data_IF_951121704474
#
_entry.id   IF_951121704474
#
_cell.length_a   1.000
_cell.length_b   1.000
_cell.length_c   1.000
_cell.angle_alpha   90.00
_cell.angle_beta   90.00
_cell.angle_gamma   90.00
#
_symmetry.space_group_name_H-M   'P 1'
#
loop_
_entity.id
_entity.type
_entity.pdbx_description
1 polymer ?
#
# COMPACT_ATOMS: atom_id res chain seq x y z
N UNK A 1 1.51 9.00 -1.78
CA UNK A 1 2.00 8.77 -0.49
C UNK A 1 2.82 10.54 -0.79
N UNK A 2 3.52 10.53 0.18
CA UNK A 2 4.95 11.34 -0.05
C UNK A 2 6.11 10.83 -1.28
N UNK A 3 6.69 9.64 0.12
CA UNK A 3 7.62 8.57 -0.09
C UNK A 3 6.76 7.75 -1.02
N UNK A 4 7.76 7.14 -2.25
CA UNK A 4 7.46 5.88 -2.81
C UNK A 4 8.68 5.58 -3.83
N UNK A 5 9.78 5.93 -3.64
CA UNK A 5 10.72 5.65 -4.28
C UNK A 5 11.17 4.57 -2.44
N UNK A 6 11.76 3.19 -2.61
CA UNK A 6 11.74 2.11 -1.89
C UNK A 6 12.34 2.53 -0.65
N UNK A 7 13.22 2.71 -0.32
CA UNK A 7 13.93 3.14 0.90
C UNK A 7 13.25 4.06 1.37
N UNK A 8 12.93 5.84 0.83
CA UNK A 8 12.39 6.37 1.51
C UNK A 8 10.64 6.05 2.20
N UNK A 9 10.19 4.90 1.08
CA UNK A 9 9.13 4.84 1.80
C UNK A 9 8.97 3.82 2.72
N UNK A 10 10.04 2.56 3.00
CA UNK A 10 10.74 1.67 4.42
C UNK A 10 10.72 2.67 4.94
N UNK A 11 11.70 3.65 4.94
CA UNK A 11 11.89 4.65 6.70
C UNK A 11 10.35 5.33 7.08
N UNK A 12 9.82 6.02 6.07
CA UNK A 12 7.92 6.31 6.28
C UNK A 12 7.75 5.47 6.83
N UNK A 13 7.52 4.17 7.15
CA UNK A 13 7.16 2.82 7.76
C UNK A 13 7.45 3.04 8.82
N UNK A 14 8.81 2.69 9.19
CA UNK A 14 9.99 2.86 10.38
C UNK A 14 9.50 4.30 11.71
N UNK A 15 9.53 5.05 10.46
CA UNK A 15 9.09 6.39 11.28
C UNK A 15 7.67 6.59 11.82
N UNK A 16 6.67 5.52 11.07
CA UNK A 16 5.62 5.90 11.53
C UNK A 16 5.36 4.88 12.62
N UNK A 17 5.91 3.53 12.82
CA UNK A 17 5.69 2.70 13.74
C UNK A 17 6.31 3.22 15.23
N UNK A 18 7.72 4.00 15.07
CA UNK A 18 8.49 4.77 16.07
C UNK A 18 7.33 5.56 16.36
N UNK A 19 7.23 6.51 15.86
CA UNK A 19 6.11 7.93 16.59
C UNK A 19 4.86 7.42 16.98
N UNK A 20 4.28 6.10 16.85
CA UNK A 20 3.07 5.23 17.46
C UNK A 20 3.56 4.69 18.40
N UNK A 21 4.49 4.82 19.30
CA UNK A 21 5.50 3.83 20.36
C UNK A 21 5.15 2.70 20.49
N UNK A 22 4.77 2.10 18.67
CA UNK A 22 4.14 0.52 19.10
C UNK A 22 5.19 -0.73 18.48
N UNK A 23 5.32 -2.05 18.88
CA UNK A 23 6.42 -2.97 18.33
C UNK A 23 5.67 -3.07 16.60
N UNK A 24 4.92 -3.23 16.51
CA UNK A 24 4.19 -3.02 14.69
C UNK A 24 3.19 -2.55 14.59
N UNK A 25 2.93 -2.48 13.05
CA UNK A 25 1.56 -1.68 12.62
C UNK A 25 0.50 -2.98 12.22
N UNK A 26 -0.64 -3.71 12.27
CA UNK A 26 -1.57 -4.38 12.21
C UNK A 26 -1.91 -4.15 10.64
N UNK A 27 -2.42 -3.05 10.02
CA UNK A 27 -2.73 -2.72 8.72
C UNK A 27 -1.50 -1.31 7.82
N UNK A 28 -0.81 -1.13 7.52
CA UNK A 28 -0.50 -0.44 6.37
C UNK A 28 -0.98 -0.45 5.04
N UNK A 29 -1.30 0.97 4.53
CA UNK A 29 -1.74 1.33 3.26
C UNK A 29 -0.86 2.18 2.47
N UNK A 30 -0.75 1.86 1.01
CA UNK A 30 -0.56 2.98 0.10
C UNK A 30 -1.44 3.75 -0.13
N UNK A 31 -1.55 5.15 0.24
CA UNK A 31 -2.53 6.31 0.39
C UNK A 31 -3.00 6.41 -1.16
N UNK A 32 -2.55 6.58 -1.70
CA UNK A 32 -3.12 6.97 -3.14
C UNK A 32 -1.92 6.37 -4.25
N UNK A 33 -2.02 5.93 -5.26
CA UNK A 33 -1.21 5.05 -6.40
C UNK A 33 -0.30 6.16 -7.10
N UNK A 34 -0.57 7.42 -7.28
CA UNK A 34 0.23 8.75 -7.92
C UNK A 34 0.76 7.95 -9.14
N UNK A 35 0.19 7.74 -10.18
CA UNK A 35 0.86 6.69 -11.12
C UNK A 35 1.49 7.91 -12.08
N UNK A 36 1.95 9.29 -12.38
CA UNK A 36 2.50 10.12 -12.51
C UNK A 36 3.67 9.80 -12.62
N UNK A 37 4.06 9.59 -11.37
CA UNK A 37 5.49 9.28 -10.39
C UNK A 37 6.05 7.94 -10.81
N UNK A 38 5.12 7.15 -11.32
CA UNK A 38 5.43 5.67 -11.87
C UNK A 38 6.01 5.07 -10.90
N UNK A 39 5.95 5.21 -9.12
CA UNK A 39 6.89 4.45 -8.28
C UNK A 39 6.13 3.83 -7.53
N UNK A 40 4.61 3.54 -7.47
CA UNK A 40 3.88 2.79 -6.46
C UNK A 40 4.31 1.62 -6.49
N UNK A 41 4.91 0.62 -7.24
CA UNK A 41 5.36 -0.63 -7.79
C UNK A 41 6.87 -0.81 -6.41
N UNK A 42 7.73 0.39 -6.36
CA UNK A 42 8.62 0.27 -5.46
C UNK A 42 7.94 0.57 -3.99
N UNK A 43 7.56 1.63 -3.76
CA UNK A 43 6.44 2.06 -2.65
C UNK A 43 6.19 0.29 -1.75
N UNK A 44 5.33 -0.52 -2.74
CA UNK A 44 4.76 -1.71 -2.30
C UNK A 44 6.11 -2.79 -1.88
N UNK A 45 6.84 -2.69 -2.69
CA UNK A 45 8.07 -3.33 -2.38
C UNK A 45 8.47 -3.33 -0.96
N UNK A 46 8.42 -1.83 -1.06
CA UNK A 46 8.97 -1.29 0.51
C UNK A 46 8.04 -1.94 1.98
N UNK A 47 7.04 -2.08 1.53
CA UNK A 47 5.95 -2.85 2.28
C UNK A 47 5.56 -3.98 2.50
N UNK A 48 6.17 -4.68 1.26
CA UNK A 48 6.40 -6.24 1.33
C UNK A 48 7.84 -6.46 2.52
N UNK A 49 8.72 -5.82 2.05
CA UNK A 49 9.89 -5.81 3.04
C UNK A 49 9.48 -5.50 5.11
N UNK A 50 8.78 -5.02 4.87
CA UNK A 50 8.41 -4.42 6.13
C UNK A 50 7.42 -5.42 6.52
N UNK A 51 6.58 -6.04 5.73
CA UNK A 51 5.94 -7.33 6.43
C UNK A 51 6.89 -7.93 6.84
N UNK A 52 7.99 -8.41 6.02
CA UNK A 52 8.92 -9.52 6.10
C UNK A 52 9.74 -9.22 7.49
N UNK A 53 9.93 -8.24 7.90
CA UNK A 53 10.36 -7.46 8.72
C UNK A 53 9.83 -7.58 10.53
N UNK A 54 8.61 -7.67 10.16
CA UNK A 54 7.38 -7.58 11.29
C UNK A 54 6.96 -6.14 11.85
N UNK A 55 7.14 -5.43 11.36
CA UNK A 55 6.99 -3.82 11.41
C UNK A 55 5.86 -3.61 11.03
N UNK A 56 5.37 -4.70 10.17
CA UNK A 56 3.83 -4.07 9.58
C UNK A 56 3.27 -5.99 9.20
N UNK A 57 1.65 -6.10 9.38
CA UNK A 57 1.07 -7.81 10.16
C UNK A 57 0.65 -7.94 8.11
N UNK A 58 -0.14 -7.01 8.25
CA UNK A 58 -1.22 -7.09 6.86
C UNK A 58 -0.93 -6.17 5.93
N UNK A 59 -0.79 -5.95 4.49
CA UNK A 59 -0.07 -4.17 3.86
C UNK A 59 -1.53 -4.62 2.98
N UNK A 60 -1.47 -3.48 2.19
CA UNK A 60 -2.99 -2.77 1.47
C UNK A 60 -2.64 -1.95 0.86
N UNK A 61 -3.80 -1.56 0.08
CA UNK A 61 -3.53 -0.18 -0.66
C UNK A 61 -4.74 0.71 -0.02
N UNK A 62 -4.98 1.71 -0.89
CA UNK A 62 -5.90 2.60 -0.92
C UNK A 62 -6.47 3.59 -2.70
N UNK A 63 -7.36 3.86 -3.13
CA UNK A 63 -7.34 4.59 -4.03
C UNK A 63 -7.17 3.62 -5.09
N UNK A 64 -6.85 2.29 -5.32
CA UNK A 64 -5.92 1.86 -6.75
C UNK A 64 -6.82 1.15 -7.22
N UNK A 65 -6.97 1.14 -8.78
CA UNK A 65 -7.94 0.94 -9.87
C UNK A 65 -7.56 -0.64 -10.00
N UNK A 66 -8.14 -1.53 -10.91
CA UNK A 66 -7.51 -2.74 -10.76
C UNK A 66 -6.04 -3.31 -11.74
N UNK A 67 -6.26 -2.20 -12.34
CA UNK A 67 -4.86 -2.18 -13.49
C UNK A 67 -3.54 -1.58 -12.43
N UNK A 68 -3.50 -1.13 -11.71
CA UNK A 68 -2.92 -0.69 -10.58
C UNK A 68 -2.15 -2.41 -9.48
N UNK A 69 -3.42 -2.52 -9.00
CA UNK A 69 -3.17 -3.93 -8.15
C UNK A 69 -2.63 -4.65 -9.04
N UNK A 70 -2.97 -5.01 -10.73
CA UNK A 70 -2.84 -6.34 -11.43
C UNK A 70 -1.08 -5.99 -11.36
N UNK A 71 -0.36 -4.84 -11.75
CA UNK A 71 0.83 -4.24 -11.96
C UNK A 71 1.48 -4.79 -10.23
N UNK A 72 1.15 -4.63 -9.15
CA UNK A 72 1.57 -4.87 -8.25
C UNK A 72 1.38 -6.67 -8.37
N UNK A 73 0.91 -7.23 -8.25
CA UNK A 73 0.78 -8.71 -8.21
C UNK A 73 1.86 -9.55 -9.14
N UNK A 74 1.85 -8.88 -10.33
CA UNK A 74 2.79 -9.28 -11.39
C UNK A 74 3.82 -8.86 -11.32
N UNK A 75 4.28 -8.13 -10.39
CA UNK A 75 5.93 -7.70 -9.97
C UNK A 75 6.42 -8.24 -8.87
N UNK A 76 5.54 -7.98 -7.76
CA UNK A 76 5.51 -8.73 -6.73
C UNK A 76 5.69 -9.89 -6.26
N UNK A 77 4.09 -10.67 -6.92
CA UNK A 77 3.73 -11.86 -6.28
C UNK A 77 2.79 -11.71 -5.35
N UNK A 78 2.97 -10.51 -4.95
CA UNK A 78 2.06 -10.00 -3.18
C UNK A 78 1.03 -9.47 -3.71
N UNK A 79 -0.02 -10.02 -3.36
CA UNK A 79 -1.35 -9.72 -3.47
C UNK A 79 -2.09 -8.68 -2.34
N UNK A 80 -2.85 -7.32 -2.37
CA UNK A 80 -2.38 -6.58 -1.40
C UNK A 80 -3.80 -7.16 -0.37
N UNK A 81 -3.89 -7.06 0.75
CA UNK A 81 -5.20 -7.80 1.49
C UNK A 81 -6.47 -6.83 1.53
N UNK A 82 -6.24 -5.63 1.05
CA UNK A 82 -7.26 -4.52 1.00
C UNK A 82 -7.36 -3.40 -0.04
N UNK A 83 -8.20 -2.97 -0.76
CA UNK A 83 -8.03 -1.77 -1.35
C UNK A 83 -9.04 -0.82 -1.01
N UNK A 84 -8.64 -0.07 0.20
CA UNK A 84 -9.65 1.16 0.98
C UNK A 84 -10.13 2.11 -0.09
N UNK A 85 -11.46 2.31 -0.54
CA UNK A 85 -11.91 2.65 -1.72
C UNK A 85 -12.86 3.89 -1.41
N UNK A 86 -13.23 5.23 -2.00
CA UNK A 86 -14.29 5.69 -1.85
C UNK A 86 -15.44 4.99 -2.62
N UNK A 87 -16.75 4.25 -1.48
CA UNK A 87 -18.23 3.85 -1.40
C UNK A 87 -18.58 4.50 -0.99
N UNK A 88 -20.06 4.34 -1.85
CA UNK A 88 -21.00 4.98 -0.75
C UNK A 88 -22.39 4.94 -1.69
N UNK A 89 -23.74 4.49 -1.72
CA UNK A 89 -24.87 4.49 -2.81
C UNK A 89 -25.01 5.07 -3.87
N UNK A 90 -24.25 5.94 -4.13
CA UNK A 90 -23.90 6.94 -5.45
C UNK A 90 -23.02 6.80 -6.12
N UNK A 91 -22.20 6.01 -5.70
CA UNK A 91 -20.62 5.75 -6.34
C UNK A 91 -20.30 4.62 -5.59
N UNK A 92 -20.80 3.59 -6.49
CA UNK A 92 -20.77 2.02 -6.15
C UNK A 92 -19.38 1.29 -6.32
N UNK A 93 -18.61 1.83 -6.99
CA UNK A 93 -17.31 1.42 -7.37
C UNK A 93 -17.10 -0.08 -8.53
N UNK A 94 -18.06 -0.90 -8.74
CA UNK A 94 -18.45 -1.81 -9.42
C UNK A 94 -17.68 -2.54 -9.66
N UNK A 95 -16.32 -1.97 -10.73
CA UNK A 95 -15.31 -2.26 -11.15
C UNK A 95 -14.38 -2.62 -10.21
N UNK A 96 -13.79 -2.01 -9.42
CA UNK A 96 -13.21 -2.00 -8.14
C UNK A 96 -13.50 -2.84 -7.33
N UNK A 97 -14.64 -3.67 -7.17
CA UNK A 97 -15.31 -4.86 -6.46
C UNK A 97 -14.58 -6.07 -6.87
N UNK A 98 -14.63 -5.84 -8.47
CA UNK A 98 -14.86 -7.64 -9.07
C UNK A 98 -13.29 -8.12 -9.20
#
# INVERSE_FOLDING_TARGET
GRHHAHDEALLTIEESVCRMGLDYIDLYLIHWPNPSQGQFVEAWEALVEARERGLVKHIGVSNFLPGHIDLLIRDTGVTPAVNQVELHPYFQQREQLA
#
